data_IF_042000452984
#
_entry.id   IF_042000452984
#
_cell.length_a   1.000
_cell.length_b   1.000
_cell.length_c   1.000
_cell.angle_alpha   90.00
_cell.angle_beta   90.00
_cell.angle_gamma   90.00
#
_symmetry.space_group_name_H-M   'P 1'
#
loop_
_entity.id
_entity.type
_entity.pdbx_description
1 polymer ?
#
# COMPACT_ATOMS: atom_id res chain seq x y z
N UNK A 1 -13.59 14.82 18.85
CA UNK A 1 -12.44 15.30 17.70
C UNK A 1 -11.11 14.34 16.96
N UNK A 2 -11.47 13.91 16.13
CA UNK A 2 -10.99 12.62 15.22
C UNK A 2 -9.40 13.20 15.05
N UNK A 3 -8.44 12.95 15.58
CA UNK A 3 -7.47 13.11 15.22
C UNK A 3 -7.09 13.05 13.79
N UNK A 4 -6.59 14.16 13.20
CA UNK A 4 -6.05 13.67 11.63
C UNK A 4 -5.08 12.83 11.61
N UNK A 5 -4.54 12.04 10.83
CA UNK A 5 -3.56 11.04 10.41
C UNK A 5 -2.09 11.45 10.71
N UNK A 6 -1.95 13.17 10.56
CA UNK A 6 -0.62 13.58 10.66
C UNK A 6 -0.40 13.60 11.83
N UNK A 7 -1.64 13.79 12.95
CA UNK A 7 -1.46 13.57 14.32
C UNK A 7 -1.12 11.77 14.68
N UNK A 8 -1.56 11.28 14.06
CA UNK A 8 -0.94 9.75 14.21
C UNK A 8 0.14 9.15 14.33
N UNK A 9 0.51 9.77 13.23
CA UNK A 9 2.47 10.04 12.77
C UNK A 9 3.53 10.43 14.06
N UNK A 10 3.05 11.36 14.19
CA UNK A 10 3.08 12.55 15.39
C UNK A 10 3.29 11.47 16.62
N UNK A 11 2.36 11.46 16.98
CA UNK A 11 1.84 10.28 18.29
C UNK A 11 2.66 9.35 18.23
N UNK A 12 2.94 8.21 17.17
CA UNK A 12 3.88 7.65 17.09
C UNK A 12 5.26 7.59 17.02
N UNK A 13 5.73 9.10 16.54
CA UNK A 13 7.10 9.55 16.87
C UNK A 13 7.45 10.03 18.05
N UNK A 14 6.34 10.55 18.86
CA UNK A 14 6.51 10.53 20.01
C UNK A 14 6.20 9.56 21.57
N UNK A 15 5.98 8.56 21.02
CA UNK A 15 6.28 7.51 22.01
C UNK A 15 7.55 6.66 21.33
N UNK A 16 7.67 6.70 19.74
CA UNK A 16 9.03 6.28 20.07
C UNK A 16 10.21 6.93 20.70
N UNK A 17 10.21 8.33 20.81
CA UNK A 17 10.85 9.02 21.40
C UNK A 17 11.24 8.83 22.67
N UNK A 18 10.03 8.83 23.12
CA UNK A 18 9.62 8.67 24.47
C UNK A 18 10.90 7.08 24.73
N UNK A 19 10.33 6.00 23.93
CA UNK A 19 10.94 4.62 24.34
C UNK A 19 12.32 5.19 24.48
N UNK A 20 13.05 5.69 23.44
CA UNK A 20 14.17 5.90 23.47
C UNK A 20 14.85 6.81 24.90
N UNK A 21 14.15 7.64 24.99
CA UNK A 21 14.65 8.18 26.13
C UNK A 21 14.74 7.44 27.82
N UNK A 22 13.29 6.80 27.55
CA UNK A 22 13.28 5.71 28.68
C UNK A 22 14.44 4.83 28.84
N UNK A 23 14.50 4.36 27.70
CA UNK A 23 15.70 3.31 27.32
C UNK A 23 17.28 4.01 28.00
N UNK A 24 17.38 4.98 27.49
CA UNK A 24 18.62 5.96 27.76
C UNK A 24 19.02 6.32 28.90
N UNK A 25 17.52 6.43 29.99
CA UNK A 25 18.02 6.39 31.28
C UNK A 25 17.78 5.29 32.36
N UNK A 26 17.64 4.21 31.84
CA UNK A 26 17.25 2.76 32.20
C UNK A 26 19.25 2.42 31.57
N UNK A 27 19.65 2.87 30.57
CA UNK A 27 21.18 2.37 30.47
C UNK A 27 22.02 3.17 31.47
N UNK A 28 21.70 4.20 31.47
CA UNK A 28 22.39 5.32 32.39
C UNK A 28 22.62 5.21 33.93
N UNK A 29 21.44 4.21 34.19
CA UNK A 29 21.35 3.83 36.11
C UNK A 29 21.84 2.33 35.94
N UNK A 30 21.82 1.25 34.57
CA UNK A 30 22.17 0.48 34.58
C UNK A 30 23.79 -0.08 35.22
N UNK A 31 23.55 -0.66 36.40
CA UNK A 31 24.82 -1.26 37.03
C UNK A 31 24.87 -3.20 36.95
N UNK A 32 25.79 -3.68 36.25
CA UNK A 32 25.89 -4.74 36.03
C UNK A 32 27.00 -5.70 36.82
N UNK A 33 27.86 -4.91 37.93
CA UNK A 33 29.27 -4.72 38.14
C UNK A 33 30.47 -5.08 37.71
N UNK A 34 30.42 -4.88 36.31
CA UNK A 34 31.35 -4.89 35.49
C UNK A 34 31.70 -4.46 34.64
N UNK A 35 33.20 -3.61 34.62
CA UNK A 35 33.44 -2.70 33.41
C UNK A 35 33.77 -3.56 31.99
N UNK A 36 32.99 -3.33 31.14
CA UNK A 36 33.28 -3.93 30.08
C UNK A 36 32.71 -3.82 29.07
N UNK A 37 33.13 -4.61 27.68
CA UNK A 37 32.44 -3.93 26.21
C UNK A 37 31.33 -4.74 26.32
N UNK A 38 30.89 -5.79 26.97
CA UNK A 38 29.81 -6.61 26.92
C UNK A 38 28.73 -6.24 27.96
N UNK A 39 29.05 -4.98 28.24
CA UNK A 39 27.84 -4.29 29.80
C UNK A 39 26.68 -4.08 28.68
N UNK A 40 26.86 -3.38 27.42
CA UNK A 40 25.52 -3.04 26.93
C UNK A 40 24.83 -4.35 25.80
N UNK A 41 25.94 -4.95 25.75
CA UNK A 41 24.91 -6.60 25.24
C UNK A 41 23.98 -7.02 26.73
N UNK A 42 25.00 -7.30 27.99
CA UNK A 42 23.84 -7.60 29.13
C UNK A 42 22.33 -6.86 29.44
N UNK A 43 23.06 -5.43 29.39
CA UNK A 43 21.51 -4.62 29.23
C UNK A 43 20.43 -4.40 28.05
N UNK A 44 21.23 -5.19 26.88
CA UNK A 44 19.68 -5.36 25.87
C UNK A 44 19.47 -6.80 26.32
N UNK A 45 19.93 -7.23 26.67
CA UNK A 45 19.72 -8.59 27.46
C UNK A 45 18.14 -8.68 28.28
N UNK A 46 18.87 -7.90 29.38
CA UNK A 46 17.99 -7.37 30.48
C UNK A 46 16.53 -6.90 29.80
N UNK A 47 16.65 -5.73 28.62
CA UNK A 47 15.51 -5.12 28.64
C UNK A 47 14.89 -5.29 27.15
N UNK A 48 14.96 -6.64 26.71
CA UNK A 48 14.59 -7.42 25.64
C UNK A 48 12.71 -7.49 25.89
N UNK A 49 12.75 -7.71 26.97
CA UNK A 49 11.42 -7.93 27.34
C UNK A 49 10.29 -6.80 27.76
N UNK A 50 11.34 -5.93 27.65
CA UNK A 50 10.25 -4.60 27.43
C UNK A 50 10.25 -3.74 26.12
N UNK A 51 11.43 -3.35 25.62
CA UNK A 51 11.80 -3.17 24.26
C UNK A 51 12.13 -3.73 23.02
N UNK A 52 12.12 -3.18 22.02
CA UNK A 52 12.67 -3.39 20.99
C UNK A 52 13.79 -4.41 21.25
N UNK A 53 14.95 -5.17 20.67
CA UNK A 53 16.03 -5.60 20.54
C UNK A 53 16.72 -4.24 19.71
N UNK A 54 16.10 -3.90 18.82
CA UNK A 54 16.44 -3.09 17.17
C UNK A 54 16.99 -1.50 18.34
N UNK A 55 16.04 -1.10 18.70
CA UNK A 55 15.72 0.29 19.31
C UNK A 55 17.02 0.30 20.59
N UNK A 56 16.92 -0.93 21.23
CA UNK A 56 18.10 -0.94 22.53
C UNK A 56 19.45 -0.81 22.16
N UNK A 57 19.85 -1.57 20.47
CA UNK A 57 20.34 -1.57 19.95
C UNK A 57 21.24 0.11 18.72
N UNK A 58 20.38 0.59 19.09
CA UNK A 58 20.12 1.88 18.43
C UNK A 58 20.79 2.99 19.80
N UNK A 59 19.84 2.63 20.71
CA UNK A 59 20.06 3.44 21.77
C UNK A 59 21.60 3.42 22.29
N UNK A 60 21.51 2.02 22.59
CA UNK A 60 23.30 1.93 22.81
C UNK A 60 24.53 1.80 22.20
N UNK A 61 24.23 2.48 20.80
CA UNK A 61 25.04 2.46 19.83
C UNK A 61 25.63 0.79 19.60
N UNK A 62 25.14 -0.80 19.76
CA UNK A 62 25.61 -1.60 19.72
C UNK A 62 25.50 -2.23 18.02
N UNK A 63 26.01 -3.07 17.82
CA UNK A 63 25.63 -4.05 16.40
C UNK A 63 25.01 -4.73 17.14
N UNK A 64 23.68 -5.22 15.71
CA UNK A 64 22.83 -6.14 16.22
C UNK A 64 23.09 -7.49 16.09
N UNK A 65 24.31 -7.44 15.23
CA UNK A 65 25.29 -8.91 14.67
C UNK A 65 26.08 -9.35 16.04
N UNK A 66 26.30 -8.53 16.38
CA UNK A 66 27.14 -8.76 17.66
C UNK A 66 26.82 -8.61 18.75
N UNK A 67 25.54 -8.16 19.21
CA UNK A 67 24.79 -8.69 20.25
C UNK A 67 24.23 -10.06 20.29
N UNK A 68 23.81 -10.66 18.74
CA UNK A 68 23.51 -12.09 18.63
C UNK A 68 24.50 -12.87 18.43
N UNK A 69 25.72 -12.43 18.05
CA UNK A 69 26.85 -13.58 18.16
C UNK A 69 27.41 -13.59 19.77
N UNK A 70 27.58 -12.46 20.66
CA UNK A 70 27.46 -12.72 22.33
C UNK A 70 26.83 -13.62 22.57
N UNK A 71 25.21 -12.74 22.43
CA UNK A 71 24.38 -13.88 23.20
C UNK A 71 24.20 -15.33 22.71
N UNK A 72 24.75 -15.67 21.41
CA UNK A 72 25.32 -17.05 21.27
C UNK A 72 26.29 -17.80 21.84
N UNK A 73 27.09 -16.90 22.65
CA UNK A 73 28.46 -17.77 23.32
C UNK A 73 28.13 -17.77 24.56
N UNK A 74 26.89 -18.18 25.62
CA UNK A 74 26.56 -18.86 26.90
C UNK A 74 26.37 -17.93 27.89
N UNK A 75 26.11 -16.63 27.32
CA UNK A 75 25.85 -15.59 28.68
C UNK A 75 24.51 -14.83 28.57
N UNK A 76 23.56 -15.62 27.68
CA UNK A 76 22.66 -14.43 26.94
C UNK A 76 21.51 -15.06 26.92
N UNK A 77 20.59 -14.54 26.52
CA UNK A 77 19.06 -14.93 26.78
C UNK A 77 18.65 -16.72 26.10
N UNK A 78 17.74 -17.54 26.47
CA UNK A 78 17.61 -19.00 25.35
C UNK A 78 17.18 -18.61 23.66
N UNK A 79 17.62 -19.53 23.22
CA UNK A 79 17.46 -19.21 21.81
C UNK A 79 16.08 -19.33 21.35
N UNK A 80 15.21 -19.76 22.13
CA UNK A 80 13.97 -19.06 21.79
C UNK A 80 13.30 -17.69 21.68
N UNK A 81 13.90 -17.31 22.95
CA UNK A 81 14.22 -15.74 22.87
C UNK A 81 14.67 -14.64 21.81
N UNK A 82 15.92 -15.48 21.52
CA UNK A 82 16.85 -14.60 20.86
C UNK A 82 15.88 -14.84 19.01
N UNK A 83 15.62 -16.32 18.98
CA UNK A 83 14.56 -16.02 17.60
C UNK A 83 13.41 -15.69 17.28
N UNK A 84 12.28 -14.78 18.29
CA UNK A 84 11.59 -13.88 19.18
C UNK A 84 11.66 -12.97 18.62
N UNK A 85 13.00 -12.45 19.33
CA UNK A 85 13.64 -11.57 18.98
C UNK A 85 14.00 -11.42 17.77
N UNK A 86 14.44 -11.79 16.86
CA UNK A 86 14.59 -12.08 14.82
C UNK A 86 13.23 -11.46 14.35
N UNK A 87 12.47 -12.59 15.09
CA UNK A 87 11.18 -12.21 14.25
C UNK A 87 10.66 -11.00 14.43
N UNK A 88 10.57 -10.04 15.63
CA UNK A 88 10.10 -9.09 15.82
C UNK A 88 10.91 -7.48 15.32
N UNK A 89 12.16 -7.51 15.21
CA UNK A 89 13.08 -7.14 13.93
C UNK A 89 12.54 -7.31 13.00
N UNK A 90 12.59 -8.23 12.35
CA UNK A 90 12.00 -8.69 10.52
C UNK A 90 10.80 -8.26 10.61
N UNK A 91 9.71 -8.21 11.15
CA UNK A 91 7.74 -7.61 11.90
C UNK A 91 8.14 -6.16 11.59
N UNK A 92 9.39 -5.36 12.53
CA UNK A 92 9.50 -4.43 12.32
C UNK A 92 10.10 -3.28 11.33
N UNK A 93 11.16 -4.44 10.12
CA UNK A 93 11.32 -4.12 9.30
C UNK A 93 10.33 -3.58 8.38
N UNK A 94 9.53 -5.06 8.15
CA UNK A 94 8.60 -4.98 6.95
C UNK A 94 7.97 -3.89 7.44
N UNK A 95 7.13 -3.95 8.44
CA UNK A 95 6.20 -2.84 8.77
C UNK A 95 6.91 -1.19 7.97
N UNK A 96 7.58 -0.69 8.78
CA UNK A 96 8.46 0.45 8.22
C UNK A 96 8.31 0.68 6.72
N UNK A 97 9.12 -0.58 5.87
CA UNK A 97 9.16 -0.76 4.61
C UNK A 97 7.82 -0.64 4.20
N UNK A 98 7.04 -0.69 4.47
CA UNK A 98 5.62 -0.37 4.16
C UNK A 98 4.95 1.36 4.48
N UNK A 99 5.94 1.71 5.20
CA UNK A 99 5.34 3.32 5.78
C UNK A 99 4.19 2.73 6.71
N UNK A 100 4.10 2.02 7.69
CA UNK A 100 3.19 1.78 8.50
C UNK A 100 1.79 1.11 7.64
N UNK A 101 1.64 0.80 6.67
CA UNK A 101 0.38 0.09 5.67
C UNK A 101 0.25 -1.03 5.66
N UNK A 102 1.15 -1.89 6.12
CA UNK A 102 0.43 -3.36 6.03
C UNK A 102 0.20 -3.64 7.64
N UNK A 103 -0.71 -4.24 7.73
CA UNK A 103 -1.31 -5.05 9.17
C UNK A 103 -0.61 -6.77 8.70
N UNK A 104 -0.65 -6.92 10.02
CA UNK A 104 -0.35 -8.54 10.65
C UNK A 104 -0.52 -9.18 8.91
N UNK A 105 -1.68 -9.59 8.05
CA UNK A 105 -1.38 -10.57 7.14
C UNK A 105 -0.16 -10.54 6.45
N UNK A 106 -0.74 -8.99 5.96
CA UNK A 106 0.63 -8.39 4.39
C UNK A 106 2.02 -8.50 5.45
N UNK A 107 2.22 -8.51 6.53
CA UNK A 107 3.50 -8.15 7.22
C UNK A 107 4.11 -9.91 7.02
N UNK A 108 3.34 -10.67 7.42
CA UNK A 108 3.60 -12.47 7.35
C UNK A 108 4.13 -12.50 6.15
N UNK A 109 2.84 -12.54 5.26
CA UNK A 109 3.44 -12.85 3.86
C UNK A 109 4.42 -12.34 3.44
N UNK A 110 4.83 -10.94 3.56
CA UNK A 110 5.98 -10.53 3.09
C UNK A 110 7.25 -10.92 3.90
N UNK A 111 7.12 -11.56 5.03
CA UNK A 111 7.92 -12.58 5.89
C UNK A 111 8.29 -13.83 5.12
N UNK A 112 7.32 -14.29 4.66
CA UNK A 112 7.36 -15.90 3.76
C UNK A 112 8.09 -15.79 2.18
N UNK A 113 7.61 -14.03 1.97
CA UNK A 113 8.64 -14.21 0.78
C UNK A 113 9.94 -13.46 0.76
N UNK A 114 10.55 -13.12 1.62
CA UNK A 114 11.65 -12.88 2.66
C UNK A 114 12.96 -14.57 3.07
N UNK A 115 11.43 -15.56 2.90
CA UNK A 115 12.26 -17.17 2.96
C UNK A 115 11.77 -16.85 4.94
N UNK A 116 11.69 -16.15 5.37
CA UNK A 116 11.08 -16.53 6.89
C UNK A 116 9.52 -16.92 7.20
N UNK A 117 9.61 -18.34 8.03
CA UNK A 117 8.24 -19.14 7.97
C UNK A 117 7.81 -18.15 9.26
N UNK A 118 6.74 -17.31 9.52
CA UNK A 118 6.22 -16.70 10.50
C UNK A 118 4.85 -17.46 10.67
N UNK A 119 4.00 -17.54 11.90
CA UNK A 119 2.71 -18.16 11.95
C UNK A 119 1.99 -16.83 12.04
N UNK A 120 0.88 -16.77 11.55
CA UNK A 120 0.31 -15.56 11.33
C UNK A 120 -0.30 -15.29 12.97
N UNK A 121 -0.73 -15.63 13.83
CA UNK A 121 -0.67 -15.45 15.30
C UNK A 121 0.16 -14.99 15.93
N UNK A 122 1.52 -15.70 15.44
CA UNK A 122 3.13 -15.23 16.11
C UNK A 122 2.96 -13.57 15.68
N UNK A 123 2.77 -13.08 14.32
CA UNK A 123 3.57 -11.89 13.52
C UNK A 123 2.26 -10.70 14.10
N UNK A 124 0.90 -11.20 14.50
CA UNK A 124 -0.56 -10.83 15.05
C UNK A 124 0.46 -10.12 16.47
N UNK A 125 0.69 -10.92 17.20
CA UNK A 125 1.16 -11.07 19.03
C UNK A 125 2.26 -9.80 18.90
N UNK A 126 3.16 -10.06 18.07
CA UNK A 126 4.70 -9.70 18.00
C UNK A 126 4.53 -8.11 17.36
N UNK A 127 3.21 -7.71 16.66
CA UNK A 127 2.92 -6.45 16.27
C UNK A 127 2.19 -5.77 17.11
N UNK A 128 1.31 -6.55 17.98
CA UNK A 128 0.52 -5.90 19.12
C UNK A 128 1.21 -5.44 20.45
N UNK A 129 2.32 -5.98 20.36
CA UNK A 129 3.47 -6.15 21.82
C UNK A 129 4.62 -4.55 21.70
N UNK A 130 4.60 -4.40 20.09
CA UNK A 130 5.98 -3.42 19.34
C UNK A 130 4.75 -2.34 19.01
N UNK A 131 3.23 -2.49 19.25
CA UNK A 131 2.66 -1.73 19.07
C UNK A 131 2.24 -0.85 17.65
N UNK A 132 2.16 -2.19 16.46
CA UNK A 132 2.21 -1.56 15.28
C UNK A 132 0.71 -1.94 14.75
N UNK A 133 0.73 -1.32 14.20
CA UNK A 133 -1.20 -0.81 14.06
C UNK A 133 -1.11 -0.63 12.48
N UNK A 134 -1.24 -1.53 11.31
CA UNK A 134 -1.50 -0.89 9.98
C UNK A 134 -2.66 -0.33 9.98
N UNK A 135 -3.36 0.47 8.68
CA UNK A 135 -4.02 1.05 8.24
C UNK A 135 -5.13 0.51 7.93
N UNK A 136 -6.45 0.96 8.89
CA UNK A 136 -8.10 0.47 8.78
C UNK A 136 -8.73 1.38 8.02
N UNK A 137 -9.44 0.81 7.25
CA UNK A 137 -10.71 1.08 6.28
C UNK A 137 -11.62 2.06 7.00
N UNK A 138 -12.14 3.64 7.43
CA UNK A 138 -12.91 3.73 7.50
C UNK A 138 -14.66 3.81 6.75
N UNK A 139 -15.42 3.78 7.01
CA UNK A 139 -17.01 3.75 6.62
C UNK A 139 -16.94 4.69 5.61
N UNK A 140 -17.49 4.01 4.22
CA UNK A 140 -17.67 5.23 3.17
C UNK A 140 -18.95 6.04 3.12
N UNK A 141 -19.20 7.52 2.31
CA UNK A 141 -20.25 8.44 2.41
C UNK A 141 -20.32 8.40 1.22
N UNK A 142 -21.41 8.15 0.06
CA UNK A 142 -22.13 7.89 -1.26
C UNK A 142 -21.78 9.40 -1.88
N UNK A 143 -21.33 9.51 -2.77
CA UNK A 143 -21.40 11.00 -3.15
C UNK A 143 -21.69 11.07 -5.11
N UNK A 144 -22.15 10.53 -5.48
CA UNK A 144 -22.38 10.75 -7.04
C UNK A 144 -23.81 10.64 -7.88
N UNK A 145 -24.12 11.97 -8.23
CA UNK A 145 -24.97 12.10 -9.25
C UNK A 145 -24.69 11.84 -11.06
N UNK A 146 -25.70 11.36 -11.54
CA UNK A 146 -25.86 11.08 -13.15
C UNK A 146 -26.44 11.76 -13.95
N UNK A 147 -26.04 12.55 -15.01
CA UNK A 147 -26.52 12.74 -16.14
C UNK A 147 -27.48 12.15 -16.83
N UNK A 148 -29.06 12.39 -17.01
CA UNK A 148 -30.08 11.57 -17.48
C UNK A 148 -30.08 11.54 -19.00
N UNK A 149 -29.54 12.37 -19.64
CA UNK A 149 -29.62 13.01 -20.74
C UNK A 149 -28.98 11.90 -22.18
N UNK A 150 -27.53 11.14 -21.27
CA UNK A 150 -26.47 10.35 -22.07
C UNK A 150 -27.19 9.21 -22.56
N UNK A 151 -26.72 8.72 -23.41
CA UNK A 151 -26.88 7.23 -24.18
C UNK A 151 -25.61 6.27 -23.70
N UNK A 152 -25.64 5.32 -22.71
CA UNK A 152 -24.41 5.05 -22.09
C UNK A 152 -24.08 3.68 -23.25
N UNK A 153 -23.17 3.37 -23.37
CA UNK A 153 -22.80 2.18 -23.78
C UNK A 153 -23.09 0.98 -22.98
N UNK A 154 -23.24 -0.49 -24.11
CA UNK A 154 -24.20 -1.39 -23.01
C UNK A 154 -23.08 -2.34 -21.89
N UNK A 155 -23.46 -2.55 -21.04
CA UNK A 155 -23.05 -3.62 -19.64
C UNK A 155 -22.68 -4.83 -20.54
N UNK A 156 -21.13 -4.79 -20.69
CA UNK A 156 -20.46 -6.07 -21.08
C UNK A 156 -19.95 -7.09 -19.76
N UNK A 157 -19.87 -6.58 -18.94
CA UNK A 157 -19.28 -7.10 -17.84
C UNK A 157 -19.84 -7.86 -16.95
N UNK A 158 -21.21 -7.08 -16.91
CA UNK A 158 -22.47 -8.11 -16.25
C UNK A 158 -22.18 -8.93 -14.91
N UNK A 159 -21.59 -7.66 -14.40
CA UNK A 159 -20.68 -8.44 -12.47
C UNK A 159 -19.82 -9.22 -12.89
N UNK A 160 -19.39 -9.39 -13.78
CA UNK A 160 -18.21 -10.28 -13.93
C UNK A 160 -16.62 -9.67 -14.13
N UNK A 161 -16.04 -9.43 -13.11
CA UNK A 161 -15.01 -8.96 -12.95
C UNK A 161 -14.23 -9.80 -13.11
N UNK A 162 -13.95 -10.72 -13.63
CA UNK A 162 -12.48 -11.42 -14.06
C UNK A 162 -12.44 -11.47 -15.54
N UNK A 163 -10.58 -11.44 -15.79
CA UNK A 163 -9.81 -11.35 -16.97
C UNK A 163 -8.94 -12.57 -16.79
N UNK A 164 -8.74 -13.56 -17.42
CA UNK A 164 -7.81 -14.26 -17.56
C UNK A 164 -6.46 -14.25 -18.14
N UNK A 165 -6.49 -12.95 -18.68
CA UNK A 165 -4.70 -12.23 -18.82
C UNK A 165 -5.27 -10.97 -18.75
N UNK A 166 -3.74 -10.49 -18.07
CA UNK A 166 -3.70 -9.04 -18.77
C UNK A 166 -3.87 -8.27 -19.83
N UNK A 167 -4.34 -6.95 -19.87
CA UNK A 167 -4.76 -6.13 -21.01
C UNK A 167 -6.27 -6.72 -21.76
N UNK A 168 -6.51 -7.78 -21.01
CA UNK A 168 -8.27 -8.15 -21.48
C UNK A 168 -9.23 -6.85 -21.16
N UNK A 169 -9.42 -6.71 -19.60
CA UNK A 169 -10.34 -5.60 -19.12
C UNK A 169 -9.70 -5.09 -17.87
N UNK A 170 -10.07 -4.01 -18.46
CA UNK A 170 -9.87 -2.96 -17.53
C UNK A 170 -11.17 -1.68 -17.00
N UNK A 171 -10.66 -1.54 -15.58
CA UNK A 171 -11.54 -0.40 -15.25
C UNK A 171 -11.41 0.81 -14.47
N UNK A 172 -11.98 1.45 -15.01
CA UNK A 172 -11.83 3.65 -15.41
C UNK A 172 -12.87 3.86 -13.99
N UNK A 173 -12.21 4.71 -13.20
CA UNK A 173 -13.02 5.63 -12.07
C UNK A 173 -12.16 7.45 -12.06
N UNK A 174 -12.83 8.35 -11.40
CA UNK A 174 -12.23 9.59 -11.10
C UNK A 174 -12.59 9.29 -9.48
N UNK A 175 -11.47 9.90 -9.11
CA UNK A 175 -11.63 10.32 -7.48
C UNK A 175 -11.09 11.64 -7.42
N UNK A 176 -11.31 12.50 -6.19
CA UNK A 176 -10.83 13.95 -6.16
C UNK A 176 -10.00 13.63 -4.70
N UNK A 177 -9.01 14.93 -4.88
CA UNK A 177 -7.90 14.71 -3.72
C UNK A 177 -7.80 16.53 -3.17
N UNK A 178 -8.10 16.78 -1.96
CA UNK A 178 -8.27 17.71 -1.33
C UNK A 178 -6.71 18.46 -1.40
N UNK A 179 -6.28 19.67 -1.77
CA UNK A 179 -5.34 20.41 -1.44
C UNK A 179 -5.54 22.20 -0.94
N UNK A 180 -4.70 22.47 -0.63
CA UNK A 180 -5.23 24.15 -0.07
C UNK A 180 -5.42 24.77 -0.97
N UNK A 181 -4.97 24.44 -2.14
CA UNK A 181 -5.29 25.36 -3.48
C UNK A 181 -6.47 24.47 -4.64
N UNK A 182 -7.27 24.17 -3.36
CA UNK A 182 -8.36 23.43 -4.05
C UNK A 182 -8.50 21.83 -4.23
N UNK A 183 -9.59 21.16 -5.35
CA UNK A 183 -9.35 20.08 -5.53
C UNK A 183 -9.00 19.70 -6.37
N UNK A 184 -7.76 18.26 -6.88
CA UNK A 184 -7.32 17.94 -8.19
C UNK A 184 -8.11 16.56 -8.12
N UNK A 185 -8.26 15.82 -9.54
CA UNK A 185 -8.58 14.55 -9.64
C UNK A 185 -8.04 13.84 -10.21
N UNK A 186 -8.17 12.62 -9.86
CA UNK A 186 -7.22 11.41 -10.36
C UNK A 186 -8.06 10.72 -11.12
N UNK A 187 -8.36 10.41 -12.35
CA UNK A 187 -8.67 9.44 -13.32
C UNK A 187 -7.61 7.84 -13.15
N UNK A 188 -8.80 6.97 -13.18
CA UNK A 188 -7.03 5.50 -13.49
C UNK A 188 -8.02 4.71 -14.58
N UNK A 189 -6.84 4.00 -14.90
CA UNK A 189 -6.96 2.28 -15.56
C UNK A 189 -6.54 1.56 -15.42
N UNK A 190 -7.33 0.45 -14.44
CA UNK A 190 -6.88 -0.52 -13.29
C UNK A 190 -7.05 -1.97 -14.51
N UNK A 191 -6.11 -2.47 -14.21
CA UNK A 191 -6.26 -3.55 -14.96
C UNK A 191 -7.02 -4.83 -14.17
N UNK A 192 -7.82 -5.55 -14.81
CA UNK A 192 -9.02 -6.24 -13.95
C UNK A 192 -8.02 -7.45 -13.60
N UNK A 193 -7.24 -8.26 -14.24
CA UNK A 193 -6.91 -9.86 -13.96
C UNK A 193 -5.39 -9.55 -12.68
N UNK A 194 -4.53 -8.22 -13.10
CA UNK A 194 -3.31 -8.31 -12.40
C UNK A 194 -3.58 -7.36 -11.50
N UNK A 195 -4.08 -6.49 -11.33
CA UNK A 195 -4.55 -4.79 -9.97
C UNK A 195 -3.36 -3.87 -10.64
N UNK A 196 -3.18 -4.12 -12.01
CA UNK A 196 -1.82 -3.04 -12.43
C UNK A 196 -2.36 -2.08 -12.74
N UNK A 197 -1.98 -1.00 -11.74
CA UNK A 197 -2.76 0.70 -12.51
C UNK A 197 -1.91 1.11 -13.28
N UNK A 198 -2.70 0.82 -15.03
CA UNK A 198 -2.03 0.27 -16.22
C UNK A 198 -1.49 2.02 -16.52
N UNK A 199 -2.36 2.84 -16.58
CA UNK A 199 -2.69 4.36 -16.97
C UNK A 199 -3.29 5.00 -15.64
N UNK A 200 -2.96 6.81 -15.80
CA UNK A 200 -3.41 7.69 -14.71
C UNK A 200 -3.23 8.90 -15.07
N UNK A 201 -3.79 9.63 -14.54
CA UNK A 201 -3.50 11.47 -15.31
C UNK A 201 -4.33 11.97 -13.66
N UNK A 202 -3.57 13.44 -13.24
CA UNK A 202 -3.84 13.74 -12.11
C UNK A 202 -4.52 15.72 -12.68
N UNK A 203 -5.11 16.08 -12.93
CA UNK A 203 -5.49 17.48 -13.57
C UNK A 203 -6.21 18.18 -12.56
N UNK A 204 -6.10 19.65 -12.09
CA UNK A 204 -7.16 20.70 -11.35
C UNK A 204 -8.67 20.51 -12.13
N UNK A 205 -8.99 20.06 -13.16
CA UNK A 205 -9.86 19.44 -13.35
C UNK A 205 -10.99 18.32 -13.70
N UNK A 206 -12.05 18.59 -14.05
CA UNK A 206 -12.82 16.83 -13.96
C UNK A 206 -13.25 16.71 -15.55
N UNK A 207 -12.63 17.16 -16.77
CA UNK A 207 -12.79 17.02 -17.80
C UNK A 207 -12.51 15.80 -18.64
N UNK A 208 -13.25 15.86 -19.16
CA UNK A 208 -13.15 14.08 -20.41
C UNK A 208 -11.29 14.17 -20.25
N UNK A 209 -10.42 15.28 -20.92
CA UNK A 209 -9.16 15.13 -20.99
C UNK A 209 -8.66 14.39 -20.22
N UNK A 210 -8.78 14.56 -18.69
CA UNK A 210 -8.91 13.63 -17.63
C UNK A 210 -8.53 12.11 -18.20
N UNK A 211 -9.84 11.70 -18.29
CA UNK A 211 -9.63 10.58 -18.41
C UNK A 211 -9.30 9.69 -20.01
N UNK A 212 -8.81 10.81 -21.03
CA UNK A 212 -8.38 10.02 -22.27
C UNK A 212 -6.55 10.16 -22.28
N UNK A 213 -6.45 11.18 -21.14
CA UNK A 213 -4.61 11.14 -20.68
C UNK A 213 -4.81 9.72 -19.97
N UNK A 214 -5.46 9.22 -19.03
CA UNK A 214 -4.93 8.50 -18.39
C UNK A 214 -5.21 7.00 -19.29
N UNK A 215 -6.03 6.81 -20.12
CA UNK A 215 -5.68 6.06 -21.73
C UNK A 215 -4.82 5.97 -22.17
N UNK A 216 -4.19 7.33 -22.69
CA UNK A 216 -2.88 7.45 -22.97
C UNK A 216 -1.53 6.80 -22.66
N UNK A 217 -1.45 7.11 -20.90
CA UNK A 217 -0.90 6.73 -20.01
C UNK A 217 -0.92 5.63 -19.78
N UNK A 218 -1.67 4.80 -19.97
CA UNK A 218 -2.19 3.09 -20.46
C UNK A 218 -1.32 2.69 -21.79
N UNK A 219 -1.61 3.49 -22.80
CA UNK A 219 -1.04 3.40 -24.09
C UNK A 219 0.37 3.05 -24.59
N UNK A 220 0.92 3.68 -22.96
CA UNK A 220 2.39 4.42 -23.19
C UNK A 220 2.57 3.30 -22.30
N UNK A 221 2.31 2.73 -21.45
CA UNK A 221 3.05 1.49 -20.56
C UNK A 221 2.70 0.39 -21.28
N UNK A 222 1.47 -0.07 -21.98
CA UNK A 222 1.13 -1.21 -23.17
C UNK A 222 1.60 -1.67 -24.48
N UNK A 223 1.98 -0.49 -24.80
CA UNK A 223 2.11 -0.76 -26.18
C UNK A 223 1.08 -0.47 -26.91
N UNK A 224 -0.12 -1.18 -26.66
CA UNK A 224 -1.26 -1.93 -27.23
C UNK A 224 -2.55 -1.63 -26.40
N UNK A 225 -3.51 -1.26 -26.44
CA UNK A 225 -4.69 -1.41 -25.77
C UNK A 225 -6.17 -2.11 -26.71
N UNK A 226 -5.53 -2.47 -27.98
CA UNK A 226 -6.37 -3.01 -29.22
C UNK A 226 -6.99 -4.41 -28.38
N UNK A 227 -8.31 -4.63 -28.46
CA UNK A 227 -9.02 -5.85 -28.28
C UNK A 227 -9.89 -5.98 -27.29
N UNK A 228 -9.39 -5.14 -25.92
CA UNK A 228 -9.17 -4.69 -24.67
C UNK A 228 -10.84 -4.46 -24.62
N UNK A 229 -11.34 -4.65 -23.28
CA UNK A 229 -12.91 -3.90 -22.69
C UNK A 229 -12.63 -3.08 -21.73
N UNK A 230 -12.80 -1.67 -21.51
CA UNK A 230 -12.82 -0.68 -20.83
C UNK A 230 -14.13 -0.32 -20.32
N UNK A 231 -14.36 -0.51 -18.57
CA UNK A 231 -15.29 -0.71 -17.94
C UNK A 231 -15.61 0.41 -17.26
N UNK A 232 -16.67 1.40 -17.17
CA UNK A 232 -16.66 2.58 -15.91
C UNK A 232 -18.01 3.12 -15.75
N UNK A 233 -18.17 3.75 -14.73
CA UNK A 233 -19.28 4.07 -14.72
C UNK A 233 -20.26 4.84 -15.65
N UNK A 234 -21.27 5.45 -15.51
CA UNK A 234 -21.75 6.36 -16.37
C UNK A 234 -21.52 8.01 -16.26
N UNK A 235 -20.38 8.17 -15.43
CA UNK A 235 -20.10 9.50 -15.10
C UNK A 235 -20.41 10.07 -16.96
N UNK A 236 -20.43 11.58 -16.65
CA UNK A 236 -20.48 12.38 -17.73
C UNK A 236 -19.04 12.50 -18.72
N UNK A 237 -18.08 12.06 -18.43
CA UNK A 237 -16.70 12.01 -19.14
C UNK A 237 -16.59 10.84 -19.41
N UNK A 238 -17.16 9.68 -19.45
CA UNK A 238 -16.92 8.51 -20.07
C UNK A 238 -18.29 8.41 -20.82
N UNK A 239 -18.84 9.43 -20.86
CA UNK A 239 -20.21 9.10 -21.71
C UNK A 239 -20.03 10.39 -23.02
N UNK A 240 -18.86 10.52 -22.54
CA UNK A 240 -18.76 12.11 -23.73
C UNK A 240 -18.14 10.93 -24.97
N UNK A 241 -18.55 11.76 -26.15
CA UNK A 241 -18.07 11.72 -27.35
C UNK A 241 -16.39 11.80 -27.49
N UNK A 242 -15.97 12.58 -27.01
CA UNK A 242 -14.29 12.89 -26.86
C UNK A 242 -14.22 11.45 -26.24
N UNK A 243 -14.51 10.84 -25.21
CA UNK A 243 -13.67 10.18 -24.82
C UNK A 243 -13.89 8.51 -25.70
N UNK A 244 -14.95 8.24 -26.39
CA UNK A 244 -15.90 7.17 -26.90
C UNK A 244 -15.12 7.23 -28.34
N UNK A 245 -14.33 8.70 -28.84
CA UNK A 245 -13.70 8.79 -29.90
C UNK A 245 -12.27 8.06 -29.51
N UNK A 246 -12.04 8.42 -28.50
CA UNK A 246 -10.56 7.95 -27.74
C UNK A 246 -10.12 6.54 -27.88
N UNK A 247 -11.76 6.06 -27.29
CA UNK A 247 -11.39 4.45 -26.86
C UNK A 247 -11.51 3.53 -28.90
N UNK A 248 -12.21 4.15 -29.58
CA UNK A 248 -12.36 3.48 -31.09
C UNK A 248 -10.51 3.84 -31.40
N UNK A 249 -10.32 4.97 -31.46
CA UNK A 249 -9.08 4.66 -32.02
C UNK A 249 -7.86 4.24 -31.24
N UNK A 250 -7.79 3.55 -30.15
CA UNK A 250 -7.51 2.79 -29.21
C UNK A 250 -7.66 1.06 -29.67
N UNK A 251 -8.74 0.60 -30.19
CA UNK A 251 -9.93 -0.21 -30.51
C UNK A 251 -10.08 -0.36 -29.20
N UNK A 252 -10.37 0.13 -28.11
CA UNK A 252 -11.02 -0.34 -27.24
C UNK A 252 -12.84 -0.33 -27.29
N UNK A 253 -12.99 -1.89 -26.44
CA UNK A 253 -14.39 -1.61 -26.35
C UNK A 253 -14.55 -1.19 -25.08
N UNK A 254 -15.51 -0.06 -25.69
CA UNK A 254 -16.33 0.34 -24.15
C UNK A 254 -17.34 -0.29 -23.42
N UNK A 255 -17.63 -0.10 -22.43
CA UNK A 255 -18.50 -1.06 -21.80
C UNK A 255 -19.11 -0.23 -20.12
N UNK A 256 -20.03 -0.12 -20.09
CA UNK A 256 -20.66 0.47 -18.89
C UNK A 256 -21.56 0.32 -17.95
N UNK A 257 -21.57 0.33 -16.59
CA UNK A 257 -22.24 -0.59 -15.35
C UNK A 257 -23.54 0.21 -15.76
N UNK A 258 -24.67 -1.05 -14.90
CA UNK A 258 -25.82 -0.31 -14.73
C UNK A 258 -26.16 0.75 -14.10
N UNK A 259 -27.15 1.26 -13.93
CA UNK A 259 -27.79 2.64 -13.41
C UNK A 259 -28.09 2.41 -11.97
N UNK A 260 -27.24 2.72 -11.06
CA UNK A 260 -27.45 2.89 -9.88
C UNK A 260 -26.77 1.78 -8.83
N UNK A 261 -26.14 0.51 -9.50
CA UNK A 261 -25.36 -0.53 -8.80
C UNK A 261 -23.85 -0.04 -8.32
N UNK A 262 -23.52 0.07 -7.46
CA UNK A 262 -22.53 0.13 -6.26
C UNK A 262 -21.64 -0.93 -6.78
N UNK A 263 -21.79 -1.93 -6.86
CA UNK A 263 -21.07 -3.25 -7.35
C UNK A 263 -20.64 -3.11 -8.39
N UNK A 264 -20.90 -2.57 -9.67
CA UNK A 264 -20.62 -2.31 -10.75
C UNK A 264 -19.13 -1.72 -10.73
N UNK A 265 -18.71 -1.14 -10.02
CA UNK A 265 -16.91 -0.71 -9.94
C UNK A 265 -16.14 -1.01 -8.71
N UNK A 266 -16.68 -2.04 -8.36
CA UNK A 266 -16.08 -2.07 -7.01
C UNK A 266 -14.40 -2.58 -6.75
N UNK A 267 -14.08 -2.68 -8.04
CA UNK A 267 -12.45 -2.67 -8.10
C UNK A 267 -11.64 -1.05 -7.95
N UNK A 268 -12.43 -0.47 -8.90
CA UNK A 268 -12.46 0.99 -9.11
C UNK A 268 -12.04 1.74 -7.59
N UNK A 269 -13.26 1.44 -6.59
CA UNK A 269 -13.78 1.81 -5.48
C UNK A 269 -12.48 1.17 -4.23
N UNK A 270 -12.18 0.71 -4.61
CA UNK A 270 -11.16 -0.72 -3.86
C UNK A 270 -10.10 -0.16 -3.96
N UNK A 271 -9.31 0.30 -5.05
CA UNK A 271 -8.28 1.23 -5.65
C UNK A 271 -8.51 2.21 -4.46
N UNK A 272 -9.61 3.50 -4.94
CA UNK A 272 -9.45 4.53 -4.00
C UNK A 272 -9.68 4.39 -2.60
N UNK A 273 -9.94 3.08 -2.00
CA UNK A 273 -10.30 3.24 -0.72
C UNK A 273 -8.65 3.18 -0.63
N UNK A 274 -7.53 2.18 -1.18
CA UNK A 274 -6.46 1.89 -0.93
C UNK A 274 -5.46 3.06 -0.79
N UNK A 275 -6.16 3.98 -1.96
CA UNK A 275 -5.51 5.51 -2.17
C UNK A 275 -5.69 6.38 -1.30
N UNK A 276 -6.64 6.51 -0.68
CA UNK A 276 -7.32 7.45 0.32
C UNK A 276 -6.38 6.96 2.01
N UNK A 277 -6.90 5.87 2.17
CA UNK A 277 -6.00 5.52 3.00
C UNK A 277 -4.87 5.48 3.55
N UNK A 278 -4.30 4.79 2.47
CA UNK A 278 -2.65 4.89 2.52
C UNK A 278 -1.63 6.40 1.85
N UNK A 279 -2.45 6.80 1.51
CA UNK A 279 -1.84 8.45 1.04
C UNK A 279 -2.58 9.73 1.46
N UNK A 280 -3.91 9.72 0.93
CA UNK A 280 -4.40 11.33 1.43
C UNK A 280 -5.06 11.87 2.61
N UNK A 281 -5.75 10.58 3.45
CA UNK A 281 -5.99 10.59 4.65
C UNK A 281 -4.85 10.58 6.02
N UNK A 282 -3.57 10.87 5.12
CA UNK A 282 -2.41 10.67 6.37
C UNK A 282 -1.78 11.78 5.59
N UNK A 283 -1.62 12.39 4.72
CA UNK A 283 -0.65 13.52 4.31
C UNK A 283 -1.92 15.08 4.21
N UNK A 284 -1.34 15.75 4.42
CA UNK A 284 -1.59 17.41 4.11
C UNK A 284 -1.01 17.79 2.71
N UNK A 285 -1.74 18.20 1.52
CA UNK A 285 -1.18 18.90 0.47
C UNK A 285 -1.32 20.02 0.60
N UNK A 286 -0.13 20.95 0.37
CA UNK A 286 -0.83 22.37 0.12
C UNK A 286 -0.97 23.16 -1.15
N UNK A 287 -0.70 22.39 -2.50
CA UNK A 287 -0.43 22.52 -3.59
C UNK A 287 -0.91 21.10 -4.39
N UNK A 288 -1.61 21.37 -5.53
CA UNK A 288 -1.87 20.47 -6.90
C UNK A 288 -0.38 19.74 -7.32
N UNK A 289 0.55 20.23 -6.81
CA UNK A 289 1.85 19.47 -7.84
C UNK A 289 2.29 18.63 -6.83
N UNK A 290 2.10 19.23 -5.17
CA UNK A 290 2.59 18.47 -4.20
C UNK A 290 1.87 17.27 -3.77
N UNK A 291 0.20 17.40 -3.89
CA UNK A 291 -0.53 16.37 -4.20
C UNK A 291 0.09 14.98 -5.17
N UNK A 292 0.31 15.70 -6.70
CA UNK A 292 0.79 14.88 -7.85
C UNK A 292 2.03 14.27 -8.07
N UNK A 293 2.88 14.65 -7.55
CA UNK A 293 4.25 14.33 -6.63
C UNK A 293 3.92 12.93 -5.94
N UNK A 294 2.97 12.94 -4.63
CA UNK A 294 3.18 12.02 -4.01
C UNK A 294 2.07 10.66 -4.44
N UNK A 295 1.08 10.90 -5.24
CA UNK A 295 0.08 10.31 -5.85
C UNK A 295 1.38 9.28 -7.49
N UNK A 296 2.34 10.02 -7.48
CA UNK A 296 3.23 9.27 -8.65
C UNK A 296 4.12 8.18 -7.66
N UNK A 297 4.52 8.80 -6.64
CA UNK A 297 5.56 7.58 -5.72
C UNK A 297 4.55 7.05 -5.13
N UNK A 298 3.01 7.08 -4.82
CA UNK A 298 2.45 5.97 -4.48
C UNK A 298 1.72 4.84 -5.53
N UNK A 299 1.68 5.28 -6.57
CA UNK A 299 1.76 4.80 -7.87
C UNK A 299 2.44 3.55 -8.20
N UNK A 300 3.94 3.78 -7.98
CA UNK A 300 5.01 3.67 -8.33
C UNK A 300 5.48 2.17 -7.20
N UNK A 301 5.16 2.71 -5.83
CA UNK A 301 5.11 1.72 -4.73
C UNK A 301 3.97 0.64 -5.47
N UNK A 302 2.19 1.34 -5.18
CA UNK A 302 0.75 0.17 -5.20
C UNK A 302 1.13 -0.42 -6.55
N UNK A 303 2.23 -0.19 -7.62
CA UNK A 303 2.42 -1.42 -8.74
C UNK A 303 3.97 -2.27 -8.56
N UNK A 304 4.65 -1.94 -7.37
CA UNK A 304 6.08 -2.66 -7.72
C UNK A 304 6.04 -3.07 -6.32
N UNK A 305 5.39 -2.88 -5.29
CA UNK A 305 5.84 -2.93 -3.27
C UNK A 305 4.68 -3.60 -3.26
N UNK A 306 3.57 -2.79 -3.39
CA UNK A 306 2.61 -3.06 -2.28
C UNK A 306 1.82 -4.54 -3.00
N UNK A 307 2.06 -5.84 -1.77
CA UNK A 307 1.14 -6.76 -2.30
C UNK A 307 -0.02 -7.03 -2.07
N UNK A 308 -0.80 -7.95 -2.75
CA UNK A 308 -2.25 -8.10 -2.83
C UNK A 308 -2.68 -9.09 -2.60
N UNK A 309 -3.66 -9.18 -1.32
CA UNK A 309 -4.18 -10.68 -1.45
C UNK A 309 -4.81 -11.46 -2.51
N UNK A 310 -5.71 -10.84 -3.70
CA UNK A 310 -6.23 -11.30 -4.52
C UNK A 310 -5.79 -11.53 -5.32
N UNK A 311 -4.36 -11.82 -5.43
CA UNK A 311 -3.02 -12.00 -6.64
C UNK A 311 -2.22 -12.86 -5.80
N UNK A 312 -2.75 -13.71 -4.59
CA UNK A 312 -1.68 -14.54 -3.40
C UNK A 312 -0.44 -14.16 -2.83
N UNK A 313 -0.95 -12.39 -2.42
CA UNK A 313 0.21 -11.45 -1.97
C UNK A 313 1.33 -11.81 -2.96
N UNK A 314 1.34 -11.43 -3.87
CA UNK A 314 2.16 -10.54 -4.79
C UNK A 314 2.14 -9.26 -5.61
N UNK A 315 2.87 -8.52 -6.06
CA UNK A 315 2.60 -7.50 -6.44
C UNK A 315 2.13 -7.39 -8.11
N UNK A 316 1.52 -6.17 -8.44
CA UNK A 316 1.33 -6.60 -9.98
C UNK A 316 1.71 -6.58 -10.70
N UNK A 317 2.96 -6.19 -10.46
CA UNK A 317 3.51 -6.47 -11.97
C UNK A 317 4.76 -7.65 -11.66
N UNK A 318 4.45 -8.37 -10.74
CA UNK A 318 5.08 -9.73 -10.68
C UNK A 318 4.50 -10.79 -10.33
N UNK A 319 2.96 -10.30 -10.36
CA UNK A 319 1.56 -10.96 -11.18
C UNK A 319 1.47 -11.21 -12.80
N UNK A 320 2.04 -10.11 -13.29
CA UNK A 320 2.22 -10.08 -14.61
C UNK A 320 3.56 -10.80 -15.01
N UNK A 321 4.59 -10.40 -14.99
CA UNK A 321 5.94 -11.04 -14.95
C UNK A 321 5.78 -12.70 -15.04
N UNK A 322 4.70 -13.34 -13.89
CA UNK A 322 4.74 -14.58 -13.43
C UNK A 322 3.62 -15.63 -14.71
N UNK A 323 2.72 -14.39 -14.89
CA UNK A 323 1.44 -14.76 -16.03
C UNK A 323 2.62 -14.78 -17.21
N UNK A 324 3.49 -14.06 -17.97
CA UNK A 324 4.12 -13.94 -19.01
C UNK A 324 5.21 -15.42 -19.24
N UNK A 325 5.74 -15.59 -17.69
CA UNK A 325 6.56 -16.64 -17.90
C UNK A 325 5.99 -17.99 -18.35
N UNK A 326 4.52 -18.25 -17.57
CA UNK A 326 3.76 -19.03 -17.71
C UNK A 326 3.50 -19.34 -19.32
N UNK A 327 3.03 -18.27 -20.03
CA UNK A 327 2.56 -18.54 -21.09
C UNK A 327 3.57 -18.48 -22.52
N UNK A 328 5.25 -18.46 -21.72
CA UNK A 328 6.05 -18.65 -22.79
C UNK A 328 6.31 -19.98 -22.80
N UNK A 329 6.40 -20.79 -21.60
CA UNK A 329 6.79 -22.40 -21.01
C UNK A 329 5.64 -22.97 -21.89
N UNK A 330 4.52 -22.69 -22.17
CA UNK A 330 3.57 -23.89 -22.85
C UNK A 330 3.41 -23.23 -24.22
#
# INVERSE_FOLDING_TARGET
>A
MTATAGTLWLRRRVAQLEAEAEIAERLASYDDGGPGPTRKYRFIASEQANFAVRTLCRVCKASRSAYYNWAKAGDGPSEATLEEARLANLIWDVFWASRGRYGSPRVCAELWRQGVQANHKTVEALMAELGLQGLSGRRKLRTTRQDPRATPAPDLVERNFSAEAPNELYVGDITYIPTDEGYCFMASVLDVSSRLLAGWSVQSHMRTSLCTDALLAALGRRGSLAGATFHSDRGCQYTSGEFKDACEKLGITQSMGSVGDSYDNAMAEALWSSLKRELVDVSHFRTISEARAAIFEWVIWYNRRRVHSSLGYVTPEEFEENVLTYTKAA
#
